data_IF_749636849002
#
_entry.id   IF_749636849002
#
_cell.length_a   1.000
_cell.length_b   1.000
_cell.length_c   1.000
_cell.angle_alpha   90.00
_cell.angle_beta   90.00
_cell.angle_gamma   90.00
#
_symmetry.space_group_name_H-M   'P 1'
#
loop_
_entity.id
_entity.type
_entity.pdbx_description
1 polymer ?
#
# COMPACT_ATOMS: atom_id res chain seq x y z
N UNK A 1 30.53 -3.98 -7.48
CA UNK A 1 30.64 -3.62 -8.98
C UNK A 1 29.35 -4.26 -9.76
N UNK A 2 28.84 -5.39 -9.61
CA UNK A 2 27.43 -5.79 -10.50
C UNK A 2 26.15 -4.68 -9.42
N UNK A 3 26.47 -5.02 -8.17
CA UNK A 3 25.12 -3.95 -7.69
C UNK A 3 25.01 -2.97 -8.29
N UNK A 4 26.28 -1.99 -7.73
CA UNK A 4 25.97 -0.36 -8.23
C UNK A 4 25.52 -0.10 -9.55
N UNK A 5 26.07 -0.98 -10.65
CA UNK A 5 25.41 -0.77 -11.93
C UNK A 5 24.01 -1.35 -12.15
N UNK A 6 23.19 -1.74 -11.43
CA UNK A 6 22.04 -2.31 -11.09
C UNK A 6 21.23 -1.41 -10.52
N UNK A 7 21.47 -0.87 -9.38
CA UNK A 7 21.20 0.45 -8.71
C UNK A 7 21.14 1.57 -9.84
N UNK A 8 22.45 2.27 -10.24
CA UNK A 8 22.24 2.83 -11.19
C UNK A 8 21.49 3.05 -12.86
N UNK A 9 21.02 1.61 -13.16
CA UNK A 9 20.04 1.28 -14.06
C UNK A 9 19.08 1.55 -13.89
N UNK A 10 18.36 0.84 -12.83
CA UNK A 10 17.14 1.15 -12.23
C UNK A 10 16.89 2.61 -12.03
N UNK A 11 17.59 3.16 -11.77
CA UNK A 11 17.18 4.92 -11.24
C UNK A 11 17.15 5.17 -12.39
N UNK A 12 18.11 4.99 -13.96
CA UNK A 12 17.68 5.80 -14.98
C UNK A 12 16.67 5.16 -15.38
N UNK A 13 16.06 3.75 -15.37
CA UNK A 13 15.02 3.44 -15.79
C UNK A 13 13.56 3.99 -15.28
N UNK A 14 13.92 4.33 -13.73
CA UNK A 14 12.74 4.98 -13.23
C UNK A 14 12.54 6.68 -14.11
N UNK A 15 13.58 7.10 -13.82
CA UNK A 15 13.49 8.55 -14.65
C UNK A 15 13.50 8.47 -15.87
N UNK A 16 13.41 7.76 -16.77
CA UNK A 16 12.58 7.32 -18.08
C UNK A 16 11.48 6.91 -18.13
N UNK A 17 11.21 6.17 -16.99
CA UNK A 17 9.34 5.32 -17.14
C UNK A 17 8.70 7.20 -16.44
N UNK A 18 9.35 7.68 -15.57
CA UNK A 18 8.86 8.66 -15.07
C UNK A 18 8.52 9.88 -15.98
N UNK A 19 9.11 10.27 -16.96
CA UNK A 19 9.39 11.31 -18.01
C UNK A 19 8.66 11.18 -19.09
N UNK A 20 8.44 9.43 -19.52
CA UNK A 20 7.50 9.17 -20.63
C UNK A 20 6.11 9.69 -20.67
N UNK A 21 5.46 9.90 -19.47
CA UNK A 21 4.29 10.20 -19.52
C UNK A 21 3.65 11.86 -20.23
N UNK A 22 5.28 12.52 -19.79
CA UNK A 22 4.33 13.84 -20.72
C UNK A 22 4.61 13.49 -22.17
N UNK A 23 5.55 12.76 -22.58
CA UNK A 23 5.63 12.70 -24.16
C UNK A 23 4.59 11.93 -24.51
N UNK A 24 4.43 11.07 -24.41
CA UNK A 24 3.08 9.85 -25.12
C UNK A 24 1.85 11.01 -25.05
N UNK A 25 1.62 11.65 -24.07
CA UNK A 25 0.63 12.96 -24.51
C UNK A 25 0.34 14.13 -25.79
N UNK A 26 1.53 13.86 -26.26
CA UNK A 26 2.01 14.52 -27.07
C UNK A 26 1.88 13.33 -28.21
N UNK A 27 2.18 12.33 -28.49
CA UNK A 27 2.10 11.42 -29.28
C UNK A 27 1.06 11.00 -29.54
N UNK A 28 -0.26 11.13 -28.86
CA UNK A 28 -1.46 10.46 -28.72
C UNK A 28 -2.74 11.44 -28.81
N UNK A 29 -2.23 12.53 -29.75
CA UNK A 29 -3.09 13.33 -30.34
C UNK A 29 -4.28 13.95 -29.23
N UNK A 30 -3.70 13.89 -27.88
CA UNK A 30 -5.12 14.08 -26.92
C UNK A 30 -5.26 15.61 -27.38
N UNK A 31 -6.52 16.06 -27.27
CA UNK A 31 -7.63 17.29 -27.39
C UNK A 31 -6.55 18.43 -26.31
N UNK A 32 -6.28 19.69 -27.00
CA UNK A 32 -6.04 20.72 -25.70
C UNK A 32 -6.03 20.74 -24.30
N UNK A 33 -7.51 20.62 -24.22
CA UNK A 33 -8.30 20.63 -22.91
C UNK A 33 -7.68 19.77 -22.24
N UNK A 34 -7.55 17.84 -22.21
CA UNK A 34 -7.47 17.06 -21.82
C UNK A 34 -5.60 17.12 -21.29
N UNK A 35 -4.90 17.52 -22.49
CA UNK A 35 -3.28 17.99 -22.26
C UNK A 35 -3.14 18.45 -20.85
N UNK A 36 -4.23 19.79 -20.94
CA UNK A 36 -3.84 20.81 -19.95
C UNK A 36 -4.40 20.14 -18.62
N UNK A 37 -5.15 19.38 -18.41
CA UNK A 37 -5.60 18.59 -17.34
C UNK A 37 -4.87 17.48 -17.12
N UNK A 38 -4.17 16.94 -17.81
CA UNK A 38 -3.49 15.85 -17.71
C UNK A 38 -1.84 16.59 -17.16
N UNK A 39 -1.49 17.64 -17.52
CA UNK A 39 -0.21 18.11 -17.10
C UNK A 39 -0.29 18.56 -16.10
N UNK A 40 -1.30 19.35 -15.45
CA UNK A 40 -1.95 20.13 -14.33
C UNK A 40 -1.90 18.62 -13.28
N UNK A 41 -2.64 17.92 -13.56
CA UNK A 41 -2.34 16.51 -12.88
C UNK A 41 -1.37 15.90 -12.47
N UNK A 42 -0.66 15.76 -13.37
CA UNK A 42 0.82 14.84 -13.09
C UNK A 42 2.08 16.64 -12.54
N UNK A 43 1.48 17.33 -12.50
CA UNK A 43 2.45 18.29 -11.87
C UNK A 43 2.29 18.56 -10.34
N UNK A 44 1.07 18.58 -10.24
CA UNK A 44 0.11 18.80 -8.81
C UNK A 44 0.95 17.71 -7.64
N UNK A 45 2.40 18.32 -7.42
CA UNK A 45 2.98 17.57 -6.44
C UNK A 45 2.00 18.07 -4.82
N UNK A 46 1.57 17.13 -4.26
CA UNK A 46 1.23 17.42 -2.81
C UNK A 46 2.46 18.56 -2.15
N UNK A 47 1.89 19.41 -1.88
CA UNK A 47 3.21 20.58 -1.14
C UNK A 47 3.55 19.94 0.08
N UNK A 48 4.83 20.05 0.25
CA UNK A 48 5.73 19.52 1.14
C UNK A 48 6.21 20.17 2.23
N UNK A 49 6.57 19.86 3.69
CA UNK A 49 7.22 20.62 4.35
C UNK A 49 8.99 20.34 4.12
N UNK A 50 9.43 21.58 4.24
CA UNK A 50 10.78 21.30 4.70
C UNK A 50 11.33 20.34 5.86
N UNK A 51 10.36 20.25 6.61
CA UNK A 51 10.82 19.76 8.04
C UNK A 51 9.74 18.55 8.62
N UNK A 52 10.00 17.00 9.20
CA UNK A 52 9.34 15.89 9.32
C UNK A 52 7.75 16.82 10.14
N UNK A 53 7.00 16.88 9.82
CA UNK A 53 5.43 16.99 10.59
C UNK A 53 5.16 16.35 11.76
N UNK A 54 4.92 16.67 12.49
CA UNK A 54 4.58 16.46 13.93
C UNK A 54 3.12 15.58 13.78
N UNK A 55 2.07 16.47 12.90
CA UNK A 55 1.10 16.38 12.32
C UNK A 55 0.79 14.91 12.22
N UNK A 56 1.89 14.55 10.91
CA UNK A 56 1.47 13.33 10.04
C UNK A 56 1.99 12.55 11.01
N UNK A 57 3.23 12.65 12.06
CA UNK A 57 3.51 11.57 12.62
C UNK A 57 2.20 11.13 13.66
N UNK A 58 1.33 12.22 14.51
CA UNK A 58 0.31 12.17 15.20
C UNK A 58 -0.34 11.47 14.34
N UNK A 59 -0.72 11.45 12.90
CA UNK A 59 -1.72 10.92 11.98
C UNK A 59 -1.19 9.40 11.73
N UNK A 60 -0.56 9.47 11.67
CA UNK A 60 0.17 7.66 11.37
C UNK A 60 0.13 6.49 12.54
N UNK A 61 0.64 7.29 13.54
CA UNK A 61 0.40 6.59 15.04
C UNK A 61 -0.86 6.02 14.71
N UNK A 62 -2.15 6.98 14.46
CA UNK A 62 -3.59 6.65 15.34
C UNK A 62 -4.49 5.84 13.99
N UNK A 63 -3.56 6.43 12.49
CA UNK A 63 -4.51 5.65 11.71
C UNK A 63 -3.66 4.18 10.96
N UNK A 64 -2.35 4.11 10.82
CA UNK A 64 -1.43 3.65 10.19
C UNK A 64 -1.43 2.29 10.52
N UNK A 65 -1.61 1.69 12.07
CA UNK A 65 -1.70 0.37 12.44
C UNK A 65 -3.44 -0.11 12.07
N UNK A 66 -4.60 0.60 11.79
CA UNK A 66 -5.82 0.15 11.88
C UNK A 66 -5.78 -0.06 9.89
N UNK A 67 -4.92 0.86 9.44
CA UNK A 67 -4.89 0.44 8.04
C UNK A 67 -4.34 -0.32 7.12
N UNK A 68 -2.85 -0.48 7.96
CA UNK A 68 -2.31 -1.38 7.70
C UNK A 68 -2.65 -2.58 8.22
N UNK A 69 -3.42 -2.95 9.10
CA UNK A 69 -3.76 -4.46 9.69
C UNK A 69 -4.38 -5.26 8.62
N UNK A 70 -4.23 -6.51 7.98
CA UNK A 70 -3.78 -7.63 9.24
C UNK A 70 -2.46 -7.49 8.43
N UNK A 71 -1.68 -6.62 7.39
CA UNK A 71 -0.45 -6.93 6.81
C UNK A 71 0.64 -6.47 7.61
N UNK A 72 0.72 -5.52 8.52
CA UNK A 72 2.03 -5.26 9.56
C UNK A 72 2.23 -6.01 10.32
N UNK A 73 1.32 -7.15 11.35
CA UNK A 73 2.20 -7.83 11.62
C UNK A 73 2.67 -9.25 11.34
N UNK A 74 1.91 -9.21 10.05
CA UNK A 74 3.07 -9.98 8.99
C UNK A 74 4.31 -9.87 8.36
N UNK A 75 3.89 -8.63 7.94
CA UNK A 75 5.41 -8.07 7.97
C UNK A 75 6.53 -7.99 8.61
N UNK A 76 6.23 -7.40 10.20
CA UNK A 76 7.17 -7.50 10.98
C UNK A 76 7.60 -9.28 11.37
N UNK A 77 6.74 -10.12 11.10
CA UNK A 77 7.17 -11.47 11.32
C UNK A 77 8.49 -12.12 10.25
N UNK A 78 7.83 -11.51 8.84
CA UNK A 78 8.83 -11.74 7.90
C UNK A 78 9.98 -11.02 8.08
N UNK A 79 10.03 -9.92 8.74
CA UNK A 79 11.59 -9.10 8.73
C UNK A 79 11.89 -9.74 9.63
N UNK A 80 11.63 -10.20 11.29
CA UNK A 80 12.50 -11.07 12.10
C UNK A 80 12.64 -11.87 11.66
N UNK A 81 12.39 -13.10 11.01
CA UNK A 81 12.52 -14.23 10.93
C UNK A 81 14.01 -13.85 10.07
N UNK A 82 13.48 -13.71 8.29
CA UNK A 82 14.41 -13.44 7.77
C UNK A 82 15.95 -12.07 8.14
N UNK A 83 15.64 -11.68 9.16
CA UNK A 83 16.53 -10.89 9.49
C UNK A 83 17.56 -11.68 10.95
N UNK A 84 17.04 -12.59 11.58
CA UNK A 84 17.59 -13.74 11.77
C UNK A 84 18.66 -14.91 10.99
N UNK A 85 18.05 -15.59 10.26
CA UNK A 85 18.23 -15.68 9.38
C UNK A 85 19.50 -15.77 8.72
N UNK A 86 20.60 -15.86 9.21
CA UNK A 86 22.22 -15.56 8.57
C UNK A 86 22.71 -16.22 7.48
N UNK A 87 21.72 -17.68 6.92
CA UNK A 87 22.44 -18.07 6.24
C UNK A 87 21.48 -17.90 4.59
N UNK A 88 20.42 -17.21 4.53
CA UNK A 88 20.15 -16.50 3.39
C UNK A 88 20.50 -15.48 2.85
N UNK A 89 21.37 -14.91 3.42
CA UNK A 89 21.76 -13.37 3.37
C UNK A 89 21.35 -11.91 4.15
N UNK A 90 20.71 -12.69 5.20
CA UNK A 90 19.85 -11.63 6.34
C UNK A 90 19.25 -10.85 5.95
N UNK A 91 19.78 -9.55 6.38
CA UNK A 91 19.37 -8.00 5.62
C UNK A 91 19.45 -7.59 4.70
N UNK A 92 20.59 -8.35 3.96
CA UNK A 92 21.08 -8.12 2.42
C UNK A 92 20.70 -9.19 1.57
N UNK A 93 19.55 -10.01 1.40
CA UNK A 93 18.74 -10.44 0.68
C UNK A 93 17.59 -9.19 -0.05
N UNK A 94 18.19 -8.96 -1.50
CA UNK A 94 17.40 -8.20 -2.13
C UNK A 94 15.38 -8.12 -2.15
N UNK A 95 15.31 -9.53 -2.10
CA UNK A 95 14.10 -9.54 -1.85
C UNK A 95 13.02 -8.86 -1.18
N UNK A 96 13.91 -8.81 0.13
CA UNK A 96 13.67 -8.02 1.10
C UNK A 96 13.71 -6.43 1.22
N UNK A 97 15.24 -5.91 0.77
CA UNK A 97 15.91 -4.59 0.90
C UNK A 97 14.80 -3.91 0.32
N UNK A 98 14.64 -4.46 -1.31
CA UNK A 98 13.72 -3.38 -2.67
C UNK A 98 12.32 -2.84 -1.92
N UNK A 99 11.38 -4.22 -1.18
CA UNK A 99 10.26 -3.42 -0.55
C UNK A 99 10.56 -2.54 0.49
N UNK A 100 11.50 -2.89 1.29
CA UNK A 100 11.58 -2.08 2.51
C UNK A 100 11.97 -0.83 2.17
N UNK A 101 12.87 -0.81 1.40
CA UNK A 101 13.50 0.66 0.63
C UNK A 101 12.47 1.53 0.02
N UNK A 102 11.12 0.74 -0.45
CA UNK A 102 10.17 1.75 -1.21
C UNK A 102 9.64 1.98 0.10
N UNK A 103 9.43 0.88 1.23
CA UNK A 103 8.14 1.59 2.10
C UNK A 103 9.07 2.57 3.45
N UNK A 104 10.25 2.72 3.53
CA UNK A 104 10.79 3.82 4.38
C UNK A 104 10.89 4.76 2.87
N UNK A 105 10.93 4.65 1.62
CA UNK A 105 10.55 5.92 0.99
C UNK A 105 9.22 6.49 0.99
N UNK A 106 8.01 5.94 0.93
CA UNK A 106 6.78 6.35 1.51
C UNK A 106 6.78 7.09 3.35
N UNK A 107 7.13 6.42 3.69
CA UNK A 107 6.83 6.21 5.27
C UNK A 107 8.00 7.99 5.01
N UNK A 108 8.88 8.06 4.49
CA UNK A 108 9.54 9.55 4.85
C UNK A 108 8.41 10.80 3.69
N UNK A 109 7.96 10.04 2.72
CA UNK A 109 7.02 11.11 1.90
C UNK A 109 6.06 11.36 2.77
N UNK A 110 5.36 10.50 3.59
CA UNK A 110 4.05 10.83 4.58
C UNK A 110 4.73 11.87 5.35
N UNK A 111 5.75 11.56 6.26
CA UNK A 111 6.07 12.51 7.13
C UNK A 111 6.54 13.75 7.17
N UNK A 112 7.01 13.97 5.65
CA UNK A 112 7.02 15.62 4.83
C UNK A 112 5.62 16.40 4.45
N UNK A 113 4.50 15.55 4.34
CA UNK A 113 3.39 16.00 4.13
C UNK A 113 2.93 16.97 5.35
N UNK A 114 2.40 18.56 4.41
CA UNK A 114 2.25 19.47 4.96
C UNK A 114 0.69 18.98 5.92
N UNK A 115 -0.22 18.32 5.30
CA UNK A 115 -1.55 17.25 5.29
C UNK A 115 -1.25 16.01 4.73
N UNK A 116 -1.62 15.51 6.11
CA UNK A 116 -1.46 13.66 5.54
C UNK A 116 -2.88 13.54 5.57
N UNK A 117 -3.02 12.38 4.46
CA UNK A 117 -4.27 11.69 4.24
C UNK A 117 -4.19 10.54 4.09
N UNK A 118 -5.16 9.78 4.08
CA UNK A 118 -5.77 8.49 4.32
C UNK A 118 -5.27 7.93 3.04
N UNK A 119 -5.30 8.52 1.67
CA UNK A 119 -4.23 8.30 0.71
C UNK A 119 -2.98 8.28 0.45
N UNK A 120 -2.35 8.95 1.59
CA UNK A 120 -1.03 8.66 1.56
C UNK A 120 -0.91 7.48 2.16
N UNK A 121 -1.84 6.67 2.77
CA UNK A 121 -1.39 5.55 3.67
C UNK A 121 -1.56 4.33 2.62
N UNK A 122 -2.55 5.06 1.36
CA UNK A 122 -2.51 3.80 0.44
C UNK A 122 -1.31 3.42 -0.38
N UNK A 123 -0.06 3.93 -0.50
CA UNK A 123 0.84 4.32 -1.25
C UNK A 123 2.12 2.90 -0.38
N UNK A 124 1.83 3.36 0.86
CA UNK A 124 2.51 2.59 2.06
C UNK A 124 2.49 0.66 1.73
N UNK A 125 0.70 0.95 1.31
CA UNK A 125 0.38 -0.60 1.96
C UNK A 125 1.07 -1.73 0.82
N UNK A 126 1.33 -1.40 -0.75
CA UNK A 126 1.76 -2.56 -1.54
C UNK A 126 3.30 -3.06 -1.46
N UNK A 127 4.14 -2.12 -0.88
CA UNK A 127 5.40 -2.50 -0.54
C UNK A 127 5.10 -3.40 0.64
N UNK A 128 4.89 -3.07 1.96
CA UNK A 128 4.70 -3.85 3.16
C UNK A 128 3.49 -5.32 2.78
N UNK A 129 2.50 -4.93 2.05
CA UNK A 129 2.20 -6.62 1.06
C UNK A 129 3.21 -7.53 0.65
N UNK A 130 4.26 -7.07 0.03
CA UNK A 130 5.01 -7.76 -0.89
C UNK A 130 5.96 -8.19 0.74
N UNK A 131 6.57 -7.43 1.73
CA UNK A 131 6.89 -8.18 2.56
C UNK A 131 6.19 -9.06 3.53
N UNK A 132 4.74 -9.23 3.48
CA UNK A 132 3.93 -9.68 4.36
C UNK A 132 4.05 -11.04 4.02
N UNK A 133 3.63 -11.02 2.45
CA UNK A 133 3.88 -12.28 1.40
C UNK A 133 5.31 -13.29 1.91
N UNK A 134 6.12 -12.60 2.20
CA UNK A 134 7.46 -13.25 2.46
C UNK A 134 6.66 -14.38 3.76
N UNK A 135 6.38 -13.48 4.47
CA UNK A 135 5.71 -14.28 6.05
C UNK A 135 5.07 -15.45 5.37
N UNK A 136 4.53 -15.83 4.62
CA UNK A 136 3.68 -16.90 4.19
C UNK A 136 4.31 -18.35 4.51
N UNK A 137 5.29 -19.10 4.05
CA UNK A 137 5.99 -20.08 3.64
C UNK A 137 6.61 -20.21 5.52
N UNK A 138 7.16 -18.80 6.32
CA UNK A 138 7.49 -19.39 7.81
C UNK A 138 6.03 -19.91 8.48
N UNK A 139 5.32 -19.03 8.11
CA UNK A 139 3.90 -19.51 9.03
C UNK A 139 3.46 -20.91 9.36
N UNK A 140 3.00 -21.54 11.01
CA UNK A 140 2.49 -22.53 11.36
C UNK A 140 1.05 -22.63 10.02
N UNK A 141 1.07 -23.84 9.85
CA UNK A 141 -0.30 -24.59 9.32
C UNK A 141 -1.35 -24.10 10.92
N UNK A 142 -1.32 -24.21 11.49
CA UNK A 142 -2.36 -23.85 12.02
C UNK A 142 -3.04 -22.38 12.03
N UNK A 143 -1.47 -21.11 11.87
CA UNK A 143 -1.93 -20.14 11.87
C UNK A 143 -2.80 -19.29 10.45
N UNK A 144 -2.20 -19.94 9.51
CA UNK A 144 -2.92 -20.26 8.24
C UNK A 144 -3.72 -20.37 8.09
N UNK A 145 -4.88 -22.11 8.72
CA UNK A 145 -5.84 -21.91 8.93
C UNK A 145 -6.79 -21.32 9.52
N UNK A 146 -6.24 -20.50 10.43
CA UNK A 146 -7.10 -19.74 11.42
C UNK A 146 -7.36 -18.53 10.54
N UNK A 147 -6.73 -18.02 9.65
CA UNK A 147 -6.58 -17.01 9.29
C UNK A 147 -7.66 -17.07 7.80
N UNK A 148 -7.84 -18.80 7.38
CA UNK A 148 -8.50 -19.11 6.23
C UNK A 148 -9.73 -19.31 7.11
N UNK A 149 -10.36 -19.91 7.63
CA UNK A 149 -11.56 -19.93 8.55
C UNK A 149 -12.01 -18.38 8.97
N UNK A 150 -10.91 -17.89 9.59
CA UNK A 150 -11.42 -16.05 9.92
C UNK A 150 -12.33 -15.80 9.08
N UNK A 151 -11.51 -15.54 7.63
CA UNK A 151 -11.86 -14.98 6.00
C UNK A 151 -13.40 -15.68 5.57
N UNK A 152 -13.44 -16.87 5.69
CA UNK A 152 -14.71 -17.60 5.06
C UNK A 152 -15.55 -17.69 5.95
N UNK A 153 -15.67 -17.11 7.34
CA UNK A 153 -16.65 -16.89 8.30
C UNK A 153 -17.09 -15.71 7.97
N UNK A 154 -15.85 -14.55 8.07
CA UNK A 154 -16.37 -13.46 7.94
C UNK A 154 -17.11 -12.74 6.57
N UNK A 155 -16.57 -13.67 5.75
CA UNK A 155 -17.23 -13.05 4.02
C UNK A 155 -18.63 -13.80 4.42
N UNK A 156 -18.74 -15.36 4.67
CA UNK A 156 -20.44 -15.71 4.83
C UNK A 156 -21.07 -14.80 5.73
N UNK A 157 -20.45 -14.23 6.81
CA UNK A 157 -21.82 -13.65 7.66
C UNK A 157 -21.99 -12.02 6.85
N UNK A 158 -20.99 -11.58 6.44
CA UNK A 158 -21.02 -10.50 5.77
C UNK A 158 -22.42 -10.30 4.32
N UNK A 159 -22.10 -11.63 3.00
CA UNK A 159 -22.57 -11.85 2.28
C UNK A 159 -24.10 -12.18 3.32
N UNK A 160 -24.55 -12.89 3.95
CA UNK A 160 -25.62 -12.98 4.34
C UNK A 160 -26.69 -11.83 4.65
N UNK A 161 -25.82 -11.05 5.47
CA UNK A 161 -25.86 -9.56 5.96
C UNK A 161 -26.31 -9.02 4.49
N UNK A 162 -25.85 -8.96 3.79
CA UNK A 162 -26.30 -8.38 2.59
C UNK A 162 -27.21 -9.19 1.68
N UNK A 163 -27.64 -10.43 1.59
CA UNK A 163 -28.81 -10.84 1.48
C UNK A 163 -29.72 -10.38 2.11
N UNK A 164 -29.69 -10.66 3.38
CA UNK A 164 -31.03 -10.14 4.58
C UNK A 164 -31.61 -8.66 4.26
N UNK A 165 -30.68 -8.01 3.79
CA UNK A 165 -30.70 -6.45 3.22
C UNK A 165 -31.51 -6.50 2.73
N UNK A 166 -30.80 -6.92 1.14
CA UNK A 166 -31.71 -6.91 0.00
C UNK A 166 -32.97 -7.77 -0.12
N UNK A 167 -33.30 -8.57 0.51
CA UNK A 167 -34.28 -9.19 0.84
C UNK A 167 -35.68 -8.54 1.45
N UNK A 168 -35.35 -7.47 2.51
CA UNK A 168 -35.74 -7.23 3.26
C UNK A 168 -36.52 -5.54 2.52
N UNK A 169 -35.49 -5.34 1.83
CA UNK A 169 -35.91 -4.12 0.37
C UNK A 169 -36.67 -4.58 -0.39
N UNK A 170 -36.35 -5.68 -1.33
CA UNK A 170 -37.80 -6.28 -2.21
C UNK A 170 -38.75 -6.93 -1.47
N UNK A 171 -38.95 -7.18 -0.05
CA UNK A 171 -40.16 -8.18 0.43
C UNK A 171 -40.99 -6.95 1.08
N UNK A 172 -40.26 -5.58 1.71
CA UNK A 172 -40.77 -4.15 2.31
C UNK A 172 -40.98 -4.67 3.62
N UNK A 173 -40.45 -5.69 4.15
CA UNK A 173 -40.92 -5.90 5.81
C UNK A 173 -38.90 -6.43 6.23
N UNK A 174 -39.00 -5.52 7.16
CA UNK A 174 -39.58 -4.88 8.48
C UNK A 174 -40.27 -3.73 7.47
N UNK A 175 -40.69 -3.08 8.09
CA UNK A 175 -41.11 -1.51 7.89
C UNK A 175 -39.89 -0.75 8.35
N UNK A 176 -39.53 0.01 7.54
CA UNK A 176 -38.18 1.00 8.20
C UNK A 176 -39.22 1.54 8.99
N UNK A 177 -38.26 1.26 10.73
CA UNK A 177 -38.79 2.15 11.79
C UNK A 177 -37.63 3.51 11.22
N UNK A 178 -38.13 4.50 10.56
CA UNK A 178 -37.55 5.67 10.44
C UNK A 178 -37.92 6.94 11.50
N UNK A 179 -37.22 7.07 12.33
CA UNK A 179 -37.03 8.07 12.98
C UNK A 179 -35.94 8.61 12.73
#
# INVERSE_FOLDING_TARGET
KLRFRWTLTSTILGFIGFAIWPVLWYWGDLSPEWRHIAQEGWRNVPQMRSNPSIASLGFLSVNFWAYAWPVWPLAIISLAHWGRTKESGAWRAPHLCIPLSLFIGCLIYVLFRLEANEHDLMIMIPSLSIIAAFSLPILKRGLISFIDWFAMFSFTIIALAIWIIWLAKVTGFPESTAE
#
